data_IF_852433704246
#
_entry.id   IF_852433704246
#
_cell.length_a   1.000
_cell.length_b   1.000
_cell.length_c   1.000
_cell.angle_alpha   90.00
_cell.angle_beta   90.00
_cell.angle_gamma   90.00
#
_symmetry.space_group_name_H-M   'P 1'
#
loop_
_entity.id
_entity.type
_entity.pdbx_description
1 polymer ?
#
# COMPACT_ATOMS: atom_id res chain seq x y z
N UNK A 1 11.12 77.78 -41.76
CA UNK A 1 11.78 77.62 -40.67
C UNK A 1 11.28 76.57 -40.34
N UNK A 2 11.02 75.59 -38.92
CA UNK A 2 10.44 74.65 -37.79
C UNK A 2 10.45 73.17 -38.69
N UNK A 3 11.46 72.39 -38.77
CA UNK A 3 11.46 70.98 -38.48
C UNK A 3 10.51 70.42 -38.07
N UNK A 4 10.00 69.20 -38.69
CA UNK A 4 9.18 68.32 -38.20
C UNK A 4 9.60 67.06 -37.91
N UNK A 5 10.16 66.33 -36.71
CA UNK A 5 10.82 65.02 -36.69
C UNK A 5 9.64 64.00 -36.27
N UNK A 6 9.89 63.13 -37.70
CA UNK A 6 9.37 61.55 -38.11
C UNK A 6 10.08 60.67 -37.26
N UNK A 7 9.43 60.45 -35.99
CA UNK A 7 9.72 59.04 -35.16
C UNK A 7 8.94 57.51 -36.15
N UNK A 8 10.34 57.06 -36.12
CA UNK A 8 9.81 55.72 -37.19
C UNK A 8 9.93 54.75 -35.99
N UNK A 9 8.82 54.25 -35.47
CA UNK A 9 8.56 52.91 -34.48
C UNK A 9 8.66 51.64 -35.44
N UNK A 10 9.75 50.67 -34.94
CA UNK A 10 10.26 49.70 -35.52
C UNK A 10 9.81 48.75 -33.99
N UNK A 11 8.70 48.04 -34.56
CA UNK A 11 8.40 46.90 -33.91
C UNK A 11 8.99 46.06 -34.30
N UNK A 12 10.07 45.42 -33.33
CA UNK A 12 10.54 43.94 -33.37
C UNK A 12 9.75 43.02 -32.24
N UNK A 13 9.39 42.27 -33.15
CA UNK A 13 8.69 40.95 -32.58
C UNK A 13 9.84 40.37 -32.37
N UNK A 14 9.81 40.22 -30.70
CA UNK A 14 10.58 39.24 -29.67
C UNK A 14 9.55 38.20 -29.55
N UNK A 15 9.89 37.15 -30.21
CA UNK A 15 9.53 35.60 -29.95
C UNK A 15 10.15 35.35 -28.85
N UNK A 16 9.45 35.04 -27.42
CA UNK A 16 9.78 34.87 -26.22
C UNK A 16 9.43 33.60 -26.66
N UNK A 17 10.50 32.53 -26.26
CA UNK A 17 10.62 30.86 -26.39
C UNK A 17 10.14 31.13 -24.81
N UNK A 18 9.09 30.66 -24.17
CA UNK A 18 8.67 30.49 -22.69
C UNK A 18 9.64 28.70 -22.81
N UNK A 19 10.63 28.42 -22.06
CA UNK A 19 11.03 27.29 -21.23
C UNK A 19 10.55 26.98 -20.00
N UNK A 20 9.45 26.28 -20.27
CA UNK A 20 8.80 25.46 -18.91
C UNK A 20 10.16 24.85 -18.31
N UNK A 21 10.61 25.64 -17.24
CA UNK A 21 11.06 25.34 -16.22
C UNK A 21 9.95 24.76 -15.48
N UNK A 22 10.11 22.85 -15.20
CA UNK A 22 9.64 22.08 -14.46
C UNK A 22 10.08 22.25 -12.76
N UNK A 23 8.93 23.30 -12.54
CA UNK A 23 9.59 23.93 -10.65
C UNK A 23 8.58 22.28 -10.41
N UNK A 24 10.01 21.12 -9.95
CA UNK A 24 9.97 20.71 -8.56
C UNK A 24 9.47 21.43 -7.48
N UNK A 25 8.13 21.00 -7.44
CA UNK A 25 7.83 21.70 -6.31
C UNK A 25 8.65 20.74 -4.88
N UNK A 26 9.70 21.45 -4.28
CA UNK A 26 10.08 20.88 -2.83
C UNK A 26 8.75 21.06 -1.76
N UNK A 27 8.07 19.89 -1.82
CA UNK A 27 6.98 20.31 -0.63
C UNK A 27 7.93 19.82 0.86
N UNK A 28 8.12 21.17 1.63
CA UNK A 28 8.68 21.38 2.69
C UNK A 28 7.28 20.59 3.70
N UNK A 29 7.47 19.46 3.94
CA UNK A 29 6.78 18.57 4.68
C UNK A 29 6.17 19.30 6.20
N UNK A 30 5.67 20.11 6.66
CA UNK A 30 5.57 20.97 7.84
C UNK A 30 5.32 19.92 9.01
N UNK A 31 6.33 19.98 10.24
CA UNK A 31 6.33 19.42 11.41
C UNK A 31 5.32 19.12 12.28
N UNK A 32 4.15 19.24 11.87
CA UNK A 32 3.20 19.48 12.81
C UNK A 32 2.15 18.83 13.08
N UNK A 33 3.07 17.27 12.36
CA UNK A 33 1.93 15.88 12.24
C UNK A 33 2.93 15.05 12.85
N UNK A 34 1.52 14.40 14.15
CA UNK A 34 2.43 13.65 15.07
C UNK A 34 2.28 12.31 14.18
N UNK A 35 2.98 11.40 14.13
CA UNK A 35 3.25 10.08 13.24
C UNK A 35 1.80 9.59 13.27
N UNK A 36 0.33 9.16 13.02
CA UNK A 36 -0.56 8.69 12.05
C UNK A 36 0.10 6.96 11.76
N UNK A 37 -0.01 6.28 11.26
CA UNK A 37 -0.33 5.32 10.75
C UNK A 37 -0.83 5.78 8.92
N UNK A 38 -0.53 6.01 8.32
CA UNK A 38 -1.01 6.09 7.09
C UNK A 38 -1.86 5.00 6.38
N UNK A 39 -3.00 4.91 6.65
CA UNK A 39 -3.58 3.60 6.48
C UNK A 39 -4.29 3.32 5.13
N UNK A 40 -3.39 2.20 3.83
CA UNK A 40 -4.43 1.90 3.18
C UNK A 40 -5.09 0.44 3.45
N UNK A 41 -5.37 -0.16 4.89
CA UNK A 41 -6.11 -1.28 4.48
C UNK A 41 -5.04 -2.26 4.32
N UNK A 42 -3.88 -2.21 4.35
CA UNK A 42 -2.70 -3.66 3.91
C UNK A 42 -2.78 -4.39 5.16
N UNK A 43 -2.64 -5.72 4.88
CA UNK A 43 -1.71 -6.50 6.27
C UNK A 43 -0.23 -6.67 6.56
N UNK A 44 -0.06 -5.11 5.30
CA UNK A 44 1.67 -4.84 5.72
C UNK A 44 2.06 -3.39 6.03
N UNK A 45 2.69 -3.39 7.55
CA UNK A 45 3.09 -2.27 7.72
C UNK A 45 4.76 -2.25 7.24
N UNK A 46 4.90 -1.01 7.08
CA UNK A 46 6.55 -0.53 7.13
C UNK A 46 6.99 0.03 8.38
N UNK A 47 7.60 -0.13 9.32
CA UNK A 47 7.92 0.80 10.07
C UNK A 47 9.98 1.06 9.81
N UNK A 48 9.77 2.37 9.86
CA UNK A 48 10.68 2.58 9.96
C UNK A 48 11.34 3.98 11.07
N UNK A 49 13.05 3.47 11.56
CA UNK A 49 13.67 5.18 12.04
C UNK A 49 14.75 5.42 11.06
N UNK A 50 14.96 6.76 11.07
CA UNK A 50 15.69 7.66 10.27
C UNK A 50 16.05 8.97 11.08
N UNK A 51 17.78 8.97 10.39
CA UNK A 51 18.02 10.47 10.91
C UNK A 51 18.46 11.50 9.62
N UNK A 52 18.02 10.65 8.77
CA UNK A 52 18.67 11.12 7.36
C UNK A 52 17.67 10.38 6.26
N UNK A 53 17.51 11.06 5.09
CA UNK A 53 16.59 10.84 4.17
C UNK A 53 16.90 9.60 3.38
N UNK A 54 18.04 8.63 3.54
CA UNK A 54 18.15 7.52 2.79
C UNK A 54 17.11 6.38 3.63
N UNK A 55 16.94 6.20 4.98
CA UNK A 55 16.01 4.98 5.08
C UNK A 55 14.57 5.61 4.71
N UNK A 56 14.49 6.80 4.62
CA UNK A 56 13.11 7.56 5.00
C UNK A 56 12.54 7.29 3.12
N UNK A 57 13.37 7.61 2.30
CA UNK A 57 13.25 7.51 0.96
C UNK A 57 13.04 5.84 0.51
N UNK A 58 13.36 4.89 1.15
CA UNK A 58 13.55 3.91 1.08
C UNK A 58 12.52 3.48 1.51
N UNK A 59 11.84 3.46 2.87
CA UNK A 59 10.84 3.27 3.55
C UNK A 59 9.36 3.49 2.50
N UNK A 60 9.25 4.35 2.35
CA UNK A 60 8.29 5.07 0.66
C UNK A 60 8.17 4.33 -0.03
N UNK A 61 9.69 4.10 -0.84
CA UNK A 61 9.52 3.27 -1.59
C UNK A 61 9.15 1.99 -1.85
N UNK A 62 9.43 0.96 -0.30
CA UNK A 62 8.91 0.15 -0.47
C UNK A 62 7.52 -0.32 -0.13
N UNK A 63 6.50 0.62 0.68
CA UNK A 63 5.15 1.41 1.03
C UNK A 63 4.57 1.41 -0.22
N UNK A 64 4.92 2.21 -1.30
CA UNK A 64 4.41 2.53 -2.51
C UNK A 64 4.36 0.91 -2.94
N UNK A 65 5.34 0.27 -3.51
CA UNK A 65 5.49 -1.08 -4.01
C UNK A 65 5.01 -2.03 -3.84
N UNK A 66 4.27 -1.96 -2.01
CA UNK A 66 3.98 -3.36 -1.57
C UNK A 66 2.40 -2.26 -1.66
N UNK A 67 1.94 -1.42 -1.52
CA UNK A 67 0.59 -1.14 -0.81
C UNK A 67 0.49 -0.82 0.77
N UNK A 68 1.49 -1.15 1.29
CA UNK A 68 1.55 -1.10 2.71
C UNK A 68 1.42 0.46 3.16
N UNK A 69 1.33 0.39 4.31
CA UNK A 69 0.81 1.45 5.40
C UNK A 69 2.27 1.57 5.95
N UNK A 70 2.36 3.22 6.37
CA UNK A 70 3.33 3.23 6.76
C UNK A 70 3.62 4.23 7.90
N UNK A 71 4.64 3.69 9.11
CA UNK A 71 4.90 4.23 10.17
C UNK A 71 6.54 5.02 10.52
N UNK A 72 6.24 6.00 10.77
CA UNK A 72 7.98 6.50 11.33
C UNK A 72 7.72 6.10 13.03
N UNK A 73 9.01 5.59 13.66
CA UNK A 73 9.35 6.04 14.83
C UNK A 73 10.23 6.93 14.82
N UNK A 74 9.06 7.97 16.04
CA UNK A 74 9.77 9.41 15.90
C UNK A 74 10.20 9.42 17.59
N UNK A 75 11.78 9.67 17.81
CA UNK A 75 11.77 10.21 19.43
C UNK A 75 11.17 11.54 20.00
N UNK A 76 11.06 11.03 21.34
CA UNK A 76 10.59 12.25 21.92
C UNK A 76 11.19 13.73 21.75
N UNK A 77 13.04 13.87 21.86
CA UNK A 77 13.61 14.36 21.64
C UNK A 77 14.50 14.02 20.11
N UNK A 78 14.20 14.74 19.00
CA UNK A 78 15.14 14.48 17.81
C UNK A 78 16.02 14.69 18.09
N UNK A 79 16.89 13.59 16.95
CA UNK A 79 18.65 13.59 16.59
C UNK A 79 18.83 14.45 15.91
N UNK A 80 20.03 15.26 16.32
CA UNK A 80 20.64 16.77 15.76
C UNK A 80 21.75 16.18 15.13
N UNK A 81 22.36 16.99 14.22
CA UNK A 81 23.65 16.29 13.41
C UNK A 81 24.83 16.25 14.40
N UNK A 82 24.72 17.11 15.50
CA UNK A 82 26.00 16.52 16.66
C UNK A 82 25.33 15.38 17.21
N UNK A 83 24.28 15.55 17.79
CA UNK A 83 23.86 13.85 17.96
C UNK A 83 24.47 12.37 17.59
N UNK A 84 24.77 12.67 15.90
CA UNK A 84 24.87 11.28 14.80
C UNK A 84 26.10 11.91 15.03
N UNK A 85 27.15 12.02 15.22
CA UNK A 85 28.68 12.51 15.27
C UNK A 85 29.23 10.90 15.24
N UNK A 86 29.39 10.16 14.63
CA UNK A 86 29.94 9.16 15.47
C UNK A 86 31.79 8.99 15.23
N UNK A 87 31.86 10.37 15.18
CA UNK A 87 33.72 10.78 15.50
C UNK A 87 33.59 11.47 16.48
N UNK A 88 32.53 11.71 17.54
CA UNK A 88 32.93 12.14 18.76
C UNK A 88 31.50 11.10 19.46
N UNK A 89 32.59 10.43 20.74
CA UNK A 89 32.84 9.47 21.83
C UNK A 89 31.63 10.19 22.80
N UNK A 90 31.31 11.25 22.63
CA UNK A 90 30.23 12.16 23.62
C UNK A 90 28.93 12.71 22.76
N UNK A 91 28.96 12.06 21.87
CA UNK A 91 27.56 12.01 20.97
C UNK A 91 26.40 11.14 21.40
N UNK A 92 25.13 11.89 21.74
CA UNK A 92 24.43 11.09 22.23
C UNK A 92 24.08 9.76 21.51
N UNK A 93 24.52 9.30 20.24
CA UNK A 93 24.28 8.51 19.74
C UNK A 93 25.59 7.43 19.82
N UNK A 94 26.73 7.67 20.24
CA UNK A 94 27.80 7.68 20.63
C UNK A 94 27.65 6.64 22.18
N UNK A 95 27.11 7.74 23.11
CA UNK A 95 26.83 7.10 24.45
C UNK A 95 25.51 6.04 24.37
N UNK A 96 24.40 6.11 23.63
CA UNK A 96 23.30 5.13 23.59
C UNK A 96 23.82 3.69 22.85
N UNK A 97 24.66 4.01 22.12
CA UNK A 97 24.89 2.81 21.50
C UNK A 97 26.11 1.65 22.47
N UNK A 98 26.72 2.56 23.10
CA UNK A 98 27.45 1.67 23.96
C UNK A 98 27.13 1.37 25.49
N UNK A 99 25.56 2.17 25.64
CA UNK A 99 24.62 1.30 26.86
C UNK A 99 23.89 0.22 26.54
N UNK A 100 23.76 -1.10 26.41
CA UNK A 100 22.75 -1.93 26.19
C UNK A 100 21.86 -1.92 26.99
N UNK A 101 21.44 -0.97 27.83
CA UNK A 101 19.97 -0.48 28.31
C UNK A 101 19.34 0.62 27.92
N UNK A 102 20.30 1.29 27.10
CA UNK A 102 19.36 2.76 26.41
C UNK A 102 18.45 2.38 25.64
N UNK A 103 17.16 3.00 25.93
CA UNK A 103 16.28 3.12 25.52
C UNK A 103 15.27 3.98 25.41
N UNK A 104 15.86 5.44 24.22
CA UNK A 104 15.42 6.65 23.74
C UNK A 104 13.87 6.73 23.73
N UNK A 105 13.19 7.01 24.24
CA UNK A 105 11.79 7.53 24.35
C UNK A 105 11.12 7.26 23.04
N UNK A 106 10.02 6.70 22.75
CA UNK A 106 9.29 6.96 21.52
C UNK A 106 8.24 8.34 21.25
N UNK A 107 7.91 9.18 20.64
CA UNK A 107 7.24 10.44 21.01
C UNK A 107 5.34 9.73 20.67
N UNK A 108 5.53 8.56 19.85
CA UNK A 108 3.92 8.39 19.93
C UNK A 108 4.15 6.34 19.20
N UNK A 109 3.30 5.76 19.94
CA UNK A 109 3.54 4.28 19.37
C UNK A 109 2.26 3.82 18.73
N UNK A 110 2.36 2.83 17.40
CA UNK A 110 1.01 2.71 16.87
C UNK A 110 0.00 2.32 17.99
N UNK A 111 -0.64 2.46 17.67
CA UNK A 111 -2.21 2.06 19.26
C UNK A 111 -2.29 0.90 18.81
N UNK A 112 -2.71 -0.04 17.90
CA UNK A 112 -2.74 -1.75 17.65
C UNK A 112 -1.99 -1.78 16.47
N UNK A 113 -1.14 -3.41 16.26
CA UNK A 113 -0.99 -4.01 15.45
C UNK A 113 -1.61 -5.36 14.71
N UNK A 114 -2.68 -5.61 15.12
CA UNK A 114 -3.40 -6.73 14.80
C UNK A 114 -3.40 -6.64 13.21
N UNK A 115 -4.43 -5.89 12.72
CA UNK A 115 -4.35 -5.55 11.27
C UNK A 115 -3.16 -6.39 10.62
N UNK A 116 -1.88 -6.22 11.02
CA UNK A 116 -0.67 -6.30 10.52
C UNK A 116 -0.48 -7.73 10.12
N UNK A 117 -0.09 -8.96 9.57
CA UNK A 117 0.86 -10.17 9.31
C UNK A 117 1.85 -9.78 9.36
N UNK A 118 2.39 -8.85 8.67
CA UNK A 118 4.06 -8.80 8.40
C UNK A 118 4.28 -7.42 8.78
N UNK A 119 5.41 -6.99 9.16
CA UNK A 119 6.06 -6.24 9.46
C UNK A 119 7.19 -5.59 8.84
N UNK A 120 7.81 -4.96 8.24
CA UNK A 120 8.99 -4.56 7.13
C UNK A 120 9.71 -3.45 7.90
N UNK A 121 10.58 -3.81 8.62
CA UNK A 121 11.40 -2.81 9.80
C UNK A 121 12.93 -2.20 8.94
N UNK A 122 12.70 -0.97 8.90
CA UNK A 122 13.64 0.08 8.33
C UNK A 122 14.27 0.76 9.31
N UNK A 123 15.77 0.47 9.55
CA UNK A 123 16.89 1.66 10.19
C UNK A 123 17.95 1.56 9.44
N UNK A 124 19.23 2.57 10.15
CA UNK A 124 20.39 2.69 9.70
C UNK A 124 21.36 1.54 10.99
N UNK A 125 21.82 1.46 10.39
CA UNK A 125 23.58 0.64 11.19
C UNK A 125 24.45 1.69 11.29
N UNK A 126 23.96 1.67 12.86
CA UNK A 126 25.07 1.83 14.05
C UNK A 126 25.68 1.08 15.09
N UNK A 127 27.31 1.66 14.85
CA UNK A 127 28.27 0.72 15.07
C UNK A 127 28.11 -0.81 15.30
N UNK A 128 27.73 -1.66 14.06
CA UNK A 128 26.87 -2.78 13.17
C UNK A 128 25.65 -2.85 14.53
N UNK A 129 25.38 -2.16 14.70
CA UNK A 129 23.51 -2.80 15.75
C UNK A 129 22.63 -1.91 14.63
N UNK A 130 21.22 -2.08 15.33
CA UNK A 130 20.24 -1.33 15.10
C UNK A 130 20.49 -0.14 16.51
N UNK A 131 19.91 1.21 15.74
CA UNK A 131 19.63 1.78 16.84
C UNK A 131 19.07 2.17 18.20
N UNK A 132 19.31 2.07 19.33
CA UNK A 132 19.12 1.95 20.59
C UNK A 132 17.19 2.05 21.06
N UNK A 133 16.67 3.29 19.97
CA UNK A 133 14.95 3.45 19.70
C UNK A 133 14.56 2.21 19.19
N UNK A 134 15.10 1.03 18.47
CA UNK A 134 14.62 0.50 17.87
C UNK A 134 14.39 -0.99 18.73
N UNK A 135 15.06 -0.72 19.96
CA UNK A 135 14.95 -1.70 21.40
C UNK A 135 14.07 -1.09 22.04
N UNK A 136 13.85 -0.14 22.13
CA UNK A 136 12.29 0.47 22.52
C UNK A 136 11.21 0.42 21.91
N UNK A 137 11.17 -0.03 20.83
CA UNK A 137 9.46 -0.23 19.92
C UNK A 137 9.58 -1.49 19.81
N UNK A 138 10.91 -2.52 19.75
CA UNK A 138 10.32 -4.13 19.88
C UNK A 138 10.20 -4.27 21.48
N UNK A 139 10.43 -3.44 22.16
CA UNK A 139 9.71 -3.63 24.12
C UNK A 139 8.50 -3.52 24.13
N UNK A 140 8.11 -2.50 23.39
CA UNK A 140 6.88 -1.20 23.56
C UNK A 140 5.25 -2.02 22.91
N UNK A 141 5.75 -3.25 21.90
CA UNK A 141 4.32 -3.08 20.94
C UNK A 141 4.38 -4.66 21.10
N UNK A 142 3.41 -5.18 20.57
CA UNK A 142 3.10 -7.02 20.50
C UNK A 142 3.28 -7.33 19.00
N UNK A 143 4.30 -8.12 18.66
CA UNK A 143 5.01 -8.84 17.62
C UNK A 143 4.61 -10.16 17.73
N UNK A 144 3.78 -10.74 18.42
CA UNK A 144 3.37 -12.21 18.69
C UNK A 144 2.82 -12.54 17.08
N UNK A 145 3.10 -13.79 16.24
CA UNK A 145 2.72 -14.04 15.59
C UNK A 145 2.78 -13.48 13.90
N UNK A 146 3.85 -12.51 14.26
CA UNK A 146 4.11 -11.65 13.04
C UNK A 146 5.36 -12.26 12.56
N UNK A 147 5.87 -12.32 10.68
CA UNK A 147 6.82 -11.46 10.22
C UNK A 147 7.62 -10.33 10.31
N UNK A 148 8.60 -10.82 10.73
CA UNK A 148 9.37 -9.58 10.61
C UNK A 148 10.20 -9.15 9.16
N UNK A 149 10.78 -8.59 8.22
CA UNK A 149 11.18 -8.61 7.32
C UNK A 149 12.36 -7.09 7.34
N UNK A 150 13.73 -7.39 8.02
CA UNK A 150 14.67 -5.74 8.33
C UNK A 150 15.22 -5.25 6.68
N UNK A 151 15.03 -4.37 7.08
CA UNK A 151 16.43 -3.68 5.97
C UNK A 151 16.96 -2.52 6.75
N UNK A 152 18.38 -2.29 6.36
CA UNK A 152 19.29 -1.58 7.12
C UNK A 152 19.96 -0.56 5.86
N UNK A 153 20.40 0.76 5.87
CA UNK A 153 21.17 1.52 5.15
C UNK A 153 22.93 1.45 6.10
N UNK A 154 24.00 1.20 5.40
CA UNK A 154 24.88 1.06 6.38
C UNK A 154 26.14 1.66 5.28
N UNK A 155 26.95 2.31 5.73
CA UNK A 155 27.87 3.22 4.52
C UNK A 155 29.44 2.77 4.21
N UNK A 156 29.21 1.63 4.95
CA UNK A 156 30.37 0.84 4.63
C UNK A 156 31.03 -0.77 5.43
N UNK A 157 30.06 -0.84 6.58
CA UNK A 157 30.19 -1.97 7.15
C UNK A 157 29.10 -2.86 6.55
N UNK A 158 28.79 -4.15 7.02
CA UNK A 158 27.72 -5.02 6.72
C UNK A 158 26.05 -4.49 7.10
N UNK A 159 25.11 -5.93 7.89
CA UNK A 159 24.37 -5.29 8.84
C UNK A 159 24.28 -5.75 9.98
N UNK A 160 25.75 -6.47 10.44
CA UNK A 160 26.27 -6.52 11.82
C UNK A 160 25.42 -7.84 12.94
N UNK A 161 25.05 -7.13 13.77
CA UNK A 161 24.42 -8.26 14.78
C UNK A 161 23.14 -7.38 14.64
N UNK A 162 22.73 -6.55 13.99
CA UNK A 162 21.41 -5.54 14.29
C UNK A 162 20.06 -6.31 14.22
N UNK A 163 19.84 -6.85 13.38
CA UNK A 163 18.54 -8.18 13.06
C UNK A 163 18.84 -8.84 14.14
N UNK A 164 19.81 -9.70 14.76
CA UNK A 164 19.69 -10.86 15.48
C UNK A 164 19.44 -10.63 17.17
N UNK A 165 19.76 -9.18 17.29
CA UNK A 165 19.81 -8.76 18.73
C UNK A 165 18.73 -8.23 18.80
N UNK A 166 17.87 -7.29 17.81
CA UNK A 166 16.34 -7.05 18.07
C UNK A 166 15.53 -8.60 17.71
N UNK A 167 15.82 -9.98 17.47
CA UNK A 167 15.00 -10.74 17.61
C UNK A 167 14.82 -11.52 19.27
N UNK A 168 15.97 -11.02 19.50
CA UNK A 168 16.43 -11.67 21.14
C UNK A 168 15.18 -11.18 21.90
N UNK A 169 14.72 -9.73 21.50
CA UNK A 169 13.38 -9.39 22.14
C UNK A 169 11.95 -9.28 21.91
N UNK A 170 11.80 -10.39 20.98
CA UNK A 170 10.40 -11.02 20.55
C UNK A 170 10.50 -12.33 20.68
N UNK A 171 8.87 -12.59 20.96
CA UNK A 171 8.60 -14.28 21.34
C UNK A 171 9.29 -15.10 20.19
N UNK A 172 9.31 -16.35 20.84
CA UNK A 172 9.31 -17.32 19.68
C UNK A 172 8.03 -17.77 18.60
N UNK A 173 7.10 -16.78 18.76
CA UNK A 173 5.97 -17.12 17.79
C UNK A 173 6.51 -16.32 16.26
N UNK A 174 6.98 -14.94 16.34
CA UNK A 174 7.98 -13.73 15.38
C UNK A 174 8.71 -14.69 14.22
N UNK A 175 7.94 -14.55 13.51
CA UNK A 175 9.46 -15.07 12.48
C UNK A 175 10.28 -13.58 11.99
N UNK A 176 11.43 -14.06 11.83
CA UNK A 176 12.42 -13.11 11.46
C UNK A 176 12.83 -13.72 9.54
N UNK A 177 12.85 -12.77 9.02
CA UNK A 177 13.37 -13.36 7.52
C UNK A 177 14.78 -12.40 7.55
N UNK A 178 15.52 -12.76 5.92
CA UNK A 178 16.86 -12.19 6.03
C UNK A 178 17.05 -10.71 6.07
N UNK A 179 17.80 -9.76 6.65
CA UNK A 179 18.18 -8.60 6.44
C UNK A 179 18.02 -8.11 5.13
N UNK A 180 17.64 -7.18 4.85
CA UNK A 180 18.24 -6.62 3.13
C UNK A 180 19.06 -5.57 3.76
N UNK A 181 20.60 -5.71 3.29
CA UNK A 181 21.12 -4.08 2.94
C UNK A 181 21.28 -3.51 1.72
N UNK A 182 20.37 -2.05 1.98
CA UNK A 182 20.13 -1.08 1.24
C UNK A 182 21.54 -0.34 1.12
N UNK A 183 22.14 -0.42 0.09
CA UNK A 183 23.15 0.77 -0.37
C UNK A 183 23.02 2.41 0.07
N UNK A 184 24.04 3.04 0.70
CA UNK A 184 24.19 4.81 -0.07
C UNK A 184 24.24 5.11 -1.54
N UNK A 185 23.14 5.35 -1.91
CA UNK A 185 23.01 5.13 -3.84
C UNK A 185 22.35 4.46 -4.55
N UNK A 186 21.56 3.11 -3.96
CA UNK A 186 20.33 2.14 -4.31
C UNK A 186 19.52 2.69 -4.86
N UNK A 187 18.99 2.60 -6.31
CA UNK A 187 18.18 3.26 -6.75
C UNK A 187 17.17 3.19 -6.20
N UNK A 188 15.48 3.81 -6.73
CA UNK A 188 14.24 3.22 -6.16
C UNK A 188 13.70 2.13 -6.62
N UNK A 189 14.47 2.01 -8.36
CA UNK A 189 14.18 0.63 -9.17
C UNK A 189 14.51 -0.48 -8.62
N UNK A 190 15.96 -0.21 -7.56
CA UNK A 190 16.42 -1.44 -7.23
C UNK A 190 15.70 -2.21 -5.78
N UNK A 191 15.59 -1.09 -5.05
CA UNK A 191 14.43 -0.97 -3.69
C UNK A 191 12.99 -1.83 -4.24
N UNK A 192 12.60 -1.56 -5.14
CA UNK A 192 11.34 -1.89 -6.12
C UNK A 192 11.43 -3.35 -6.64
N UNK A 193 12.32 -3.44 -6.88
CA UNK A 193 13.00 -5.10 -7.21
C UNK A 193 12.79 -5.81 -6.16
N UNK A 194 13.68 -5.59 -5.56
CA UNK A 194 13.70 -6.15 -3.97
C UNK A 194 12.48 -6.43 -3.24
N UNK A 195 11.47 -5.34 -3.26
CA UNK A 195 10.01 -5.42 -2.60
C UNK A 195 9.10 -6.13 -3.45
N UNK A 196 9.42 -6.00 -4.48
CA UNK A 196 8.29 -7.05 -5.25
C UNK A 196 9.10 -8.69 -4.97
N UNK A 197 9.78 -8.73 -4.65
CA UNK A 197 11.09 -10.03 -4.81
C UNK A 197 10.43 -10.83 -3.22
N UNK A 198 9.83 -10.30 -2.17
CA UNK A 198 9.39 -10.56 -0.90
C UNK A 198 8.06 -11.56 -1.60
N UNK A 199 7.39 -11.44 -2.63
CA UNK A 199 6.54 -12.39 -2.97
C UNK A 199 5.28 -12.12 -1.78
N UNK A 200 5.46 -11.02 -1.65
CA UNK A 200 3.84 -10.51 -0.19
C UNK A 200 2.91 -9.57 -1.26
N UNK A 201 1.82 -10.54 -1.44
CA UNK A 201 1.11 -9.81 -2.25
C UNK A 201 0.54 -8.50 -1.81
N UNK A 202 0.19 -7.85 -2.33
CA UNK A 202 -0.77 -6.53 -2.62
C UNK A 202 -1.63 -7.02 -1.72
N UNK A 203 -2.27 -7.14 -0.77
CA UNK A 203 -3.48 -6.64 -0.65
C UNK A 203 -4.98 -5.64 -1.19
N UNK A 204 -4.88 -5.97 -2.22
CA UNK A 204 -6.17 -4.90 -3.23
C UNK A 204 -6.94 -5.50 -2.58
N UNK A 205 -7.60 -4.96 -1.68
CA UNK A 205 -8.88 -4.49 -1.10
C UNK A 205 -9.55 -4.83 -2.32
N UNK A 206 -9.62 -5.21 -3.33
CA UNK A 206 -10.25 -5.45 -4.66
C UNK A 206 -12.09 -5.48 -4.15
N UNK A 207 -12.48 -4.79 -3.92
CA UNK A 207 -13.69 -4.05 -4.52
C UNK A 207 -14.12 -3.69 -5.72
N UNK A 208 -15.16 -3.85 -6.07
CA UNK A 208 -15.84 -2.94 -7.55
C UNK A 208 -17.17 -2.78 -6.96
N UNK A 209 -17.84 -1.87 -7.85
CA UNK A 209 -19.38 -1.71 -7.60
C UNK A 209 -20.17 -2.38 -8.56
N UNK A 210 -21.53 -2.68 -8.38
CA UNK A 210 -22.55 -2.66 -9.42
C UNK A 210 -23.70 -1.93 -9.32
N UNK A 211 -23.95 -0.80 -10.18
CA UNK A 211 -24.87 -0.08 -10.00
C UNK A 211 -26.11 -0.40 -10.91
N UNK A 212 -27.28 -0.33 -10.32
CA UNK A 212 -28.25 -1.50 -10.94
C UNK A 212 -29.32 -0.71 -10.14
N UNK A 213 -30.70 -0.28 -10.79
CA UNK A 213 -32.03 0.26 -10.92
C UNK A 213 -31.98 1.48 -9.65
N UNK A 214 -30.94 2.20 -9.66
CA UNK A 214 -30.27 3.84 -8.98
C UNK A 214 -29.81 3.22 -7.35
N UNK A 215 -29.07 1.95 -7.49
CA UNK A 215 -28.55 1.60 -6.17
C UNK A 215 -27.22 1.57 -6.29
N UNK A 216 -26.02 1.38 -5.75
CA UNK A 216 -24.78 0.96 -5.82
C UNK A 216 -24.43 -0.27 -4.79
N UNK A 217 -24.16 -1.18 -5.30
CA UNK A 217 -23.82 -2.34 -4.54
C UNK A 217 -22.19 -2.83 -4.19
N UNK A 218 -21.77 -2.74 -2.95
CA UNK A 218 -20.10 -3.03 -2.80
C UNK A 218 -20.30 -4.50 -3.14
N UNK A 219 -19.32 -4.71 -4.45
CA UNK A 219 -18.87 -6.52 -4.36
C UNK A 219 -17.01 -6.26 -3.32
N UNK A 220 -17.20 -6.94 -2.63
CA UNK A 220 -15.85 -7.41 -1.90
C UNK A 220 -15.39 -8.48 -2.97
N UNK A 221 -14.35 -8.12 -3.91
CA UNK A 221 -13.69 -9.21 -4.77
C UNK A 221 -12.87 -10.51 -4.24
N UNK A 222 -12.69 -11.39 -5.05
CA UNK A 222 -12.51 -12.73 -4.40
C UNK A 222 -10.58 -12.49 -4.96
N UNK A 223 -9.62 -13.14 -4.00
CA UNK A 223 -7.95 -13.01 -4.31
C UNK A 223 -7.91 -14.17 -5.25
N UNK A 224 -8.25 -14.16 -6.49
CA UNK A 224 -8.46 -15.10 -7.51
C UNK A 224 -8.00 -14.04 -8.98
N UNK A 225 -7.21 -15.00 -9.91
CA UNK A 225 -6.80 -14.50 -11.33
C UNK A 225 -8.13 -13.43 -12.02
N UNK A 226 -9.51 -14.37 -11.62
CA UNK A 226 -10.14 -14.02 -12.51
C UNK A 226 -10.97 -12.40 -11.92
N UNK A 227 -10.88 -12.44 -10.66
CA UNK A 227 -11.35 -11.01 -10.10
C UNK A 227 -10.46 -10.12 -10.68
N UNK A 228 -8.72 -10.37 -10.10
CA UNK A 228 -7.98 -9.50 -10.38
C UNK A 228 -7.94 -9.21 -12.42
N UNK A 229 -8.34 -10.21 -12.88
CA UNK A 229 -8.79 -9.52 -14.64
C UNK A 229 -9.70 -8.69 -14.92
N UNK A 230 -11.03 -8.85 -13.81
CA UNK A 230 -12.24 -7.92 -14.12
C UNK A 230 -11.73 -6.90 -13.36
N UNK A 231 -11.19 -6.07 -12.46
CA UNK A 231 -10.93 -5.46 -11.81
C UNK A 231 -9.49 -4.57 -12.90
N UNK A 232 -8.53 -5.34 -13.42
CA UNK A 232 -7.93 -4.96 -14.54
C UNK A 232 -8.51 -4.09 -16.08
N UNK A 233 -10.08 -4.90 -16.32
CA UNK A 233 -10.74 -4.52 -17.45
C UNK A 233 -11.45 -3.23 -16.71
N UNK A 234 -12.35 -3.37 -15.32
CA UNK A 234 -12.54 -2.13 -15.00
C UNK A 234 -11.87 -0.81 -14.98
N UNK A 235 -10.48 -0.96 -14.92
CA UNK A 235 -9.41 -0.24 -14.71
C UNK A 235 -9.24 1.04 -16.12
N UNK A 236 -9.57 0.32 -17.17
CA UNK A 236 -10.05 0.53 -18.79
C UNK A 236 -11.39 1.55 -18.74
N UNK A 237 -12.32 0.89 -18.53
CA UNK A 237 -13.25 1.97 -18.51
C UNK A 237 -15.03 0.74 -17.97
N UNK A 238 -15.98 1.28 -17.24
CA UNK A 238 -17.32 0.39 -16.94
C UNK A 238 -17.66 -0.21 -18.01
N UNK A 239 -18.59 -1.39 -17.53
CA UNK A 239 -18.75 -2.66 -18.09
C UNK A 239 -20.04 -2.37 -17.97
N UNK A 240 -21.18 -2.09 -19.01
CA UNK A 240 -22.56 -2.46 -19.11
C UNK A 240 -22.81 -4.08 -19.41
N UNK A 241 -23.58 -4.20 -18.86
CA UNK A 241 -24.30 -5.62 -18.86
C UNK A 241 -25.80 -5.64 -18.84
N UNK A 242 -26.30 -6.78 -19.52
CA UNK A 242 -27.74 -7.00 -19.65
C UNK A 242 -28.11 -8.14 -19.21
N UNK A 243 -28.87 -8.40 -18.07
CA UNK A 243 -28.84 -9.93 -17.66
C UNK A 243 -30.62 -9.91 -17.32
N UNK A 244 -30.72 -11.17 -17.18
CA UNK A 244 -32.09 -11.88 -17.16
C UNK A 244 -32.02 -13.14 -15.90
N UNK A 245 -33.21 -13.17 -15.43
CA UNK A 245 -33.08 -14.35 -14.89
C UNK A 245 -33.24 -15.55 -15.12
N UNK A 246 -32.90 -16.42 -14.28
CA UNK A 246 -32.51 -17.93 -14.82
C UNK A 246 -32.38 -18.76 -13.98
N UNK A 247 -33.32 -19.94 -14.10
CA UNK A 247 -33.62 -20.93 -12.75
C UNK A 247 -34.23 -20.34 -11.27
N UNK A 248 -34.93 -19.08 -11.19
CA UNK A 248 -35.10 -18.28 -10.31
C UNK A 248 -34.21 -18.27 -9.28
N UNK A 249 -33.04 -18.47 -9.05
CA UNK A 249 -31.73 -17.85 -8.45
C UNK A 249 -30.69 -17.26 -8.73
N UNK A 250 -30.78 -16.73 -10.02
CA UNK A 250 -29.41 -15.82 -10.48
C UNK A 250 -29.92 -14.83 -10.92
N UNK A 251 -29.56 -13.62 -11.55
CA UNK A 251 -29.04 -13.09 -13.06
C UNK A 251 -28.20 -13.07 -13.66
N UNK A 252 -28.28 -13.56 -14.69
CA UNK A 252 -27.05 -13.72 -15.79
C UNK A 252 -27.02 -13.07 -17.00
N UNK A 253 -25.75 -12.57 -17.60
CA UNK A 253 -25.66 -11.69 -18.62
C UNK A 253 -23.99 -12.18 -19.34
N UNK A 254 -23.88 -11.70 -20.24
CA UNK A 254 -22.91 -11.67 -21.23
C UNK A 254 -21.65 -10.81 -20.20
N UNK A 255 -20.44 -11.03 -20.44
CA UNK A 255 -19.47 -10.31 -19.70
C UNK A 255 -18.51 -9.36 -20.84
N UNK A 256 -18.75 -9.33 -21.87
CA UNK A 256 -18.44 -8.91 -23.25
C UNK A 256 -16.73 -9.73 -23.37
N UNK A 257 -16.07 -10.19 -22.40
CA UNK A 257 -14.27 -10.73 -22.42
C UNK A 257 -14.86 -12.07 -21.80
N UNK A 258 -13.75 -12.03 -22.11
CA UNK A 258 -13.47 -13.93 -21.73
C UNK A 258 -12.08 -13.64 -20.31
N UNK A 259 -12.78 -13.94 -19.79
CA UNK A 259 -11.69 -14.02 -18.28
C UNK A 259 -10.78 -15.61 -17.68
N UNK A 260 -9.96 -15.91 -17.15
CA UNK A 260 -9.29 -16.68 -16.37
C UNK A 260 -10.32 -17.48 -15.84
N UNK A 261 -10.15 -18.85 -15.16
CA UNK A 261 -11.24 -19.47 -14.85
C UNK A 261 -10.51 -20.25 -13.41
N UNK A 262 -10.97 -19.92 -12.06
CA UNK A 262 -10.94 -20.61 -11.11
C UNK A 262 -11.68 -21.12 -10.39
N UNK A 263 -12.24 -22.38 -11.55
CA UNK A 263 -13.73 -23.20 -11.06
C UNK A 263 -13.64 -24.25 -9.62
N UNK A 264 -14.11 -24.01 -8.88
CA UNK A 264 -14.37 -24.83 -7.55
C UNK A 264 -15.50 -24.88 -6.81
N UNK A 265 -15.95 -26.62 -6.56
CA UNK A 265 -17.11 -27.24 -6.43
C UNK A 265 -17.68 -26.14 -5.18
N UNK A 266 -18.51 -24.96 -5.34
CA UNK A 266 -19.17 -24.09 -4.36
C UNK A 266 -20.75 -24.51 -4.36
N UNK A 267 -21.49 -24.05 -3.60
CA UNK A 267 -22.78 -23.31 -3.09
C UNK A 267 -23.00 -22.46 -3.14
N UNK A 268 -23.38 -21.72 -3.89
CA UNK A 268 -23.64 -20.19 -3.73
C UNK A 268 -24.78 -19.70 -2.51
N UNK A 269 -24.78 -18.43 -2.39
CA UNK A 269 -25.39 -17.81 -1.55
C UNK A 269 -26.26 -16.29 -2.19
N UNK A 270 -26.60 -15.80 -1.84
CA UNK A 270 -27.43 -14.31 -1.83
C UNK A 270 -26.28 -13.36 -1.74
N UNK A 271 -26.03 -12.70 -2.65
CA UNK A 271 -24.98 -11.94 -2.75
C UNK A 271 -23.42 -12.52 -3.77
N UNK A 272 -23.48 -13.64 -4.01
CA UNK A 272 -22.40 -14.05 -4.82
C UNK A 272 -22.58 -13.85 -5.97
N UNK A 273 -21.42 -13.46 -6.22
CA UNK A 273 -20.84 -12.61 -7.92
C UNK A 273 -20.11 -13.90 -8.80
N UNK A 274 -20.47 -14.39 -9.77
CA UNK A 274 -20.15 -15.69 -10.41
C UNK A 274 -19.32 -15.49 -11.45
N UNK A 275 -18.35 -15.34 -11.97
CA UNK A 275 -17.69 -16.09 -13.53
C UNK A 275 -18.54 -17.67 -13.79
N UNK A 276 -19.24 -17.53 -14.92
CA UNK A 276 -19.87 -18.65 -15.41
C UNK A 276 -19.04 -18.96 -16.85
N UNK A 277 -18.44 -20.31 -17.01
CA UNK A 277 -18.08 -20.27 -18.58
C UNK A 277 -16.73 -19.28 -18.63
N UNK A 278 -16.05 -18.25 -18.03
CA UNK A 278 -15.33 -17.65 -18.27
C UNK A 278 -15.45 -16.14 -18.70
N UNK A 279 -16.82 -16.28 -19.41
CA UNK A 279 -17.59 -15.03 -19.73
C UNK A 279 -18.63 -14.31 -20.01
N UNK A 280 -19.47 -15.14 -18.60
CA UNK A 280 -20.74 -14.53 -18.54
C UNK A 280 -20.58 -14.04 -16.72
N UNK A 281 -21.06 -13.05 -16.84
CA UNK A 281 -21.26 -12.82 -14.67
C UNK A 281 -22.58 -13.10 -14.34
N UNK A 282 -22.84 -13.71 -13.42
CA UNK A 282 -24.08 -14.05 -12.42
C UNK A 282 -23.76 -13.46 -10.79
N UNK A 283 -25.21 -12.97 -10.98
CA UNK A 283 -25.25 -12.54 -9.38
C UNK A 283 -26.51 -13.36 -9.05
N UNK A 284 -25.94 -14.34 -7.98
CA UNK A 284 -26.83 -14.75 -7.38
C UNK A 284 -26.99 -14.48 -6.26
N UNK A 285 -29.09 -14.85 -6.02
CA UNK A 285 -30.14 -14.65 -5.01
C UNK A 285 -30.67 -15.74 -4.43
N UNK A 286 -29.94 -16.73 -4.53
CA UNK A 286 -30.64 -17.71 -4.14
C UNK A 286 -29.44 -18.93 -4.01
N UNK A 287 -29.89 -20.50 -3.86
CA UNK A 287 -28.72 -21.33 -3.68
C UNK A 287 -28.73 -22.31 -5.16
N UNK A 288 -27.12 -22.38 -5.69
CA UNK A 288 -27.19 -23.40 -6.16
C UNK A 288 -25.43 -23.93 -6.29
N UNK A 289 -25.48 -24.99 -6.94
CA UNK A 289 -24.28 -26.08 -6.45
C UNK A 289 -23.92 -26.39 -7.68
N UNK A 290 -22.46 -26.04 -8.26
CA UNK A 290 -21.97 -26.35 -9.26
C UNK A 290 -20.21 -25.62 -9.24
N UNK A 291 -19.64 -26.16 -10.29
CA UNK A 291 -18.08 -26.10 -10.59
C UNK A 291 -18.33 -24.20 -11.17
N UNK A 292 -18.01 -23.16 -10.19
CA UNK A 292 -18.26 -21.63 -10.28
C UNK A 292 -16.62 -21.42 -10.05
N UNK A 293 -16.48 -20.35 -10.70
CA UNK A 293 -15.51 -19.04 -10.22
C UNK A 293 -16.16 -17.68 -9.58
N UNK A 294 -15.91 -17.70 -8.30
CA UNK A 294 -16.27 -16.67 -7.57
C UNK A 294 -15.46 -15.45 -7.90
N UNK A 295 -16.30 -14.28 -8.82
CA UNK A 295 -15.61 -13.15 -8.41
C UNK A 295 -15.55 -12.03 -7.30
N UNK A 296 -16.36 -12.48 -6.50
CA UNK A 296 -16.73 -11.73 -4.87
C UNK A 296 -18.42 -11.80 -4.02
N UNK A 297 -18.77 -10.91 -3.28
CA UNK A 297 -19.61 -11.22 -2.72
C UNK A 297 -20.44 -9.62 -1.96
N UNK A 298 -21.43 -9.55 -2.04
CA UNK A 298 -22.36 -8.37 -1.66
C UNK A 298 -22.90 -8.83 -0.54
N UNK A 299 -22.27 -8.25 0.36
CA UNK A 299 -22.76 -8.34 2.43
C UNK A 299 -24.47 -7.80 2.18
N UNK A 300 -25.13 -8.61 1.57
CA UNK A 300 -26.61 -7.89 1.81
C UNK A 300 -27.88 -9.43 1.66
N UNK A 301 -28.59 -8.86 2.39
CA UNK A 301 -29.81 -9.64 2.60
C UNK A 301 -30.85 -10.55 1.32
N UNK A 302 -31.04 -11.37 1.48
CA UNK A 302 -31.84 -12.47 0.31
C UNK A 302 -32.83 -11.16 -0.48
N UNK A 303 -33.69 -11.07 0.14
CA UNK A 303 -34.56 -10.25 -0.15
C UNK A 303 -34.69 -8.63 -0.19
N UNK A 304 -33.42 -8.24 0.12
CA UNK A 304 -33.19 -6.84 -0.01
C UNK A 304 -32.56 -7.55 -1.47
N UNK A 305 -31.64 -7.90 -1.88
CA UNK A 305 -31.05 -8.31 -3.30
C UNK A 305 -32.15 -8.62 -4.09
N UNK A 306 -33.20 -9.21 -4.04
CA UNK A 306 -34.28 -9.55 -4.98
C UNK A 306 -35.17 -8.40 -5.10
N UNK A 307 -35.10 -7.23 -4.25
CA UNK A 307 -35.68 -6.16 -4.32
C UNK A 307 -35.09 -5.40 -5.07
N UNK A 308 -33.56 -5.02 -5.23
CA UNK A 308 -33.12 -4.06 -5.45
C UNK A 308 -32.59 -4.47 -7.32
N UNK A 309 -32.81 -6.02 -7.36
CA UNK A 309 -32.38 -6.58 -8.71
C UNK A 309 -33.66 -6.49 -9.48
N UNK A 310 -35.02 -6.64 -8.72
CA UNK A 310 -36.22 -6.50 -9.31
C UNK A 310 -36.48 -7.71 -9.80
N UNK A 311 -37.53 -7.79 -10.66
CA UNK A 311 -37.91 -9.33 -11.52
C UNK A 311 -37.67 -9.16 -13.42
N UNK A 312 -37.48 -10.08 -14.02
CA UNK A 312 -37.16 -9.96 -15.74
C UNK A 312 -36.05 -9.80 -15.96
N UNK A 313 -35.33 -8.74 -17.07
CA UNK A 313 -34.35 -7.95 -16.98
C UNK A 313 -34.18 -7.25 -16.76
N UNK A 314 -32.76 -6.88 -16.73
CA UNK A 314 -31.94 -5.64 -15.74
C UNK A 314 -30.12 -5.40 -15.80
N UNK A 315 -30.70 -3.64 -16.33
CA UNK A 315 -29.25 -3.29 -16.68
C UNK A 315 -28.36 -3.26 -15.46
N UNK A 316 -27.14 -3.99 -15.26
CA UNK A 316 -26.10 -3.61 -14.14
C UNK A 316 -25.37 -3.06 -14.94
N UNK A 317 -24.37 -1.66 -14.24
CA UNK A 317 -23.25 -1.23 -14.47
C UNK A 317 -21.95 -1.47 -13.56
N UNK A 318 -20.91 -2.12 -14.19
CA UNK A 318 -19.82 -2.73 -13.21
C UNK A 318 -18.76 -1.38 -13.37
N UNK A 319 -18.30 -0.85 -12.38
CA UNK A 319 -17.31 -0.16 -11.66
C UNK A 319 -16.54 -0.25 -11.03
N UNK A 320 -15.49 0.80 -11.30
CA UNK A 320 -14.45 0.64 -9.88
C UNK A 320 -15.18 2.21 -9.04
N UNK A 321 -15.98 2.49 -9.38
CA UNK A 321 -16.25 4.01 -8.97
C UNK A 321 -17.34 3.37 -7.92
N UNK A 322 -17.80 4.30 -7.04
CA UNK A 322 -19.23 4.16 -6.70
C UNK A 322 -20.05 4.88 -7.08
#
# INVERSE_FOLDING_TARGET
>A
MKKALLVLICLLLICSISLAEDAVSSATLSVDRLPAIESTGSSILVVYFSTDDTIRAAAYTVADTLSADLFEIQPVEPYTADDVNYHNSQSRTSIEQNDPQARPAIAVLPEDLNGYDTIILGYPIWWGQAPRILYTFMESVDLSGKTIIPFCTSGSSGVGSSASNLQKLTGESTVWLDTKRISNGSSAKEIRVWADSLGLEKEETSMFYIHVNGTVLTVNAEKNSSAKSLIALLETSDITVSMHDYGSFEKVGSLGADLPRNDEDITTTAGDVILYQGNQITIYYDENRWNFTKLGHIDIGQDELKTILGSGDVTVILSLNP
#
